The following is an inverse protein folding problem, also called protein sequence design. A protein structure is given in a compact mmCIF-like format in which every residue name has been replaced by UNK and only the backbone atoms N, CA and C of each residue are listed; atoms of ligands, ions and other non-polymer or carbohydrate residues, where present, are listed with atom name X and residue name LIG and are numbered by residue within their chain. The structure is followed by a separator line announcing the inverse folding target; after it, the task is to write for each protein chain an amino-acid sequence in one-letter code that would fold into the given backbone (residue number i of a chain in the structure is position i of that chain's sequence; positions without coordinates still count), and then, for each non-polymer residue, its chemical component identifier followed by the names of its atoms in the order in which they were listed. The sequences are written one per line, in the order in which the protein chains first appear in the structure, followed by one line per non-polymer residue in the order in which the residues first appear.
data_IF_581046005525
#
_entry.id   IF_581046005525
#
_cell.length_a   1.000
_cell.length_b   1.000
_cell.length_c   1.000
_cell.angle_alpha   90.00
_cell.angle_beta   90.00
_cell.angle_gamma   90.00
#
_symmetry.space_group_name_H-M   'P 1'
#
loop_
_entity.id
_entity.type
_entity.pdbx_description
1 polymer ?
#
# COMPACT_ATOMS: atom_id res chain seq x y z
N UNK A 1 18.60 -23.55 -4.19
CA UNK A 1 19.05 -22.55 -4.17
C UNK A 1 18.35 -21.75 -3.83
N UNK A 2 18.09 -20.83 -2.78
CA UNK A 2 16.87 -19.88 -2.22
C UNK A 2 17.67 -18.69 -2.71
N UNK A 3 17.74 -17.92 -3.95
CA UNK A 3 18.25 -16.09 -3.51
C UNK A 3 17.31 -15.34 -2.75
N UNK A 4 17.84 -15.38 -1.74
CA UNK A 4 16.86 -14.17 -1.40
C UNK A 4 17.00 -13.05 -2.28
N UNK A 5 15.66 -12.52 -2.21
CA UNK A 5 15.47 -11.65 -3.41
C UNK A 5 15.70 -10.32 -2.50
N UNK A 6 16.15 -9.48 -3.12
CA UNK A 6 16.34 -8.16 -2.42
C UNK A 6 15.19 -7.31 -2.12
N UNK A 7 14.58 -7.56 -0.89
CA UNK A 7 13.10 -6.97 -0.30
C UNK A 7 13.15 -5.25 -0.42
N UNK A 8 12.70 -3.93 -0.92
CA UNK A 8 13.04 -2.52 -0.38
C UNK A 8 13.55 -2.44 0.83
N UNK A 9 14.68 -2.31 1.38
CA UNK A 9 15.24 -1.80 2.95
C UNK A 9 14.35 -0.66 2.88
N UNK A 10 14.06 -0.54 4.34
CA UNK A 10 12.76 0.54 4.59
C UNK A 10 14.33 1.91 5.17
N UNK A 11 14.89 1.83 4.12
CA UNK A 11 15.54 3.44 4.33
C UNK A 11 14.67 4.15 3.89
N UNK A 12 14.53 5.05 4.67
CA UNK A 12 13.53 6.93 4.40
C UNK A 12 14.22 7.63 3.58
N UNK A 13 13.39 7.74 2.42
CA UNK A 13 13.55 8.74 1.85
C UNK A 13 13.23 9.84 1.78
N UNK A 14 14.32 10.92 1.76
CA UNK A 14 14.24 12.56 2.10
C UNK A 14 14.50 13.21 0.55
N UNK A 15 13.07 14.06 0.71
CA UNK A 15 13.33 15.24 -0.37
C UNK A 15 13.92 16.42 0.36
N UNK A 16 14.40 17.67 -0.42
CA UNK A 16 14.94 18.81 -0.08
C UNK A 16 15.44 19.80 -1.66
N UNK A 17 15.67 20.55 -1.25
CA UNK A 17 15.58 21.72 -2.86
C UNK A 17 16.71 22.68 -2.64
N UNK A 18 17.31 22.25 -3.60
CA UNK A 18 18.74 22.95 -3.97
C UNK A 18 19.00 23.22 -5.26
N UNK A 19 19.76 23.97 -6.08
CA UNK A 19 19.98 24.02 -7.48
C UNK A 19 18.77 24.38 -8.35
N UNK A 20 17.90 24.79 -7.84
CA UNK A 20 16.21 25.05 -8.35
C UNK A 20 16.07 23.86 -8.75
N UNK A 21 15.90 22.33 -8.17
CA UNK A 21 15.44 21.52 -8.08
C UNK A 21 14.81 20.22 -7.29
N UNK A 22 14.11 19.72 -6.71
CA UNK A 22 13.91 18.54 -5.83
C UNK A 22 14.63 17.58 -5.94
N UNK A 23 16.00 17.22 -4.74
CA UNK A 23 16.62 16.50 -4.98
C UNK A 23 16.21 15.58 -3.97
N UNK A 24 16.18 14.01 -4.26
CA UNK A 24 15.57 12.71 -3.28
C UNK A 24 17.24 12.25 -2.86
N UNK A 25 17.37 11.41 -1.54
CA UNK A 25 18.43 10.64 -1.28
C UNK A 25 17.69 9.61 -0.10
N UNK A 26 18.55 8.28 0.19
CA UNK A 26 18.03 8.27 1.31
C UNK A 26 18.86 8.43 2.68
N UNK A 27 18.06 8.92 3.69
CA UNK A 27 18.47 9.49 4.90
C UNK A 27 18.94 8.73 5.22
N UNK A 28 20.77 8.33 5.19
CA UNK A 28 21.80 7.55 5.96
C UNK A 28 21.80 7.91 7.20
N UNK A 29 21.48 6.71 8.04
CA UNK A 29 21.46 6.94 9.56
C UNK A 29 22.71 8.04 10.00
N UNK A 30 21.84 8.49 11.37
CA UNK A 30 22.43 9.61 12.18
C UNK A 30 24.33 9.57 12.26
N UNK A 31 24.58 8.41 11.96
CA UNK A 31 25.86 8.22 12.35
C UNK A 31 27.03 8.55 11.74
N UNK A 32 26.61 9.41 10.70
CA UNK A 32 27.53 10.24 9.94
C UNK A 32 27.51 11.91 9.52
N UNK A 33 27.27 12.40 10.91
CA UNK A 33 27.87 13.92 10.23
C UNK A 33 28.35 14.64 12.26
N UNK A 34 29.08 14.14 12.74
CA UNK A 34 30.43 14.56 13.31
C UNK A 34 31.24 15.10 12.55
N UNK A 35 31.08 16.86 11.76
CA UNK A 35 31.95 18.05 11.46
C UNK A 35 31.94 17.42 9.86
N UNK A 36 31.61 16.94 8.94
CA UNK A 36 31.36 16.79 7.39
C UNK A 36 29.90 17.53 7.06
N UNK A 37 29.45 18.96 6.69
CA UNK A 37 28.07 19.33 6.38
C UNK A 37 27.95 18.37 5.51
N UNK A 38 26.24 18.26 4.98
CA UNK A 38 25.97 17.25 3.94
C UNK A 38 26.22 18.36 2.97
N UNK A 39 26.75 17.53 1.61
CA UNK A 39 26.79 18.46 0.55
C UNK A 39 25.90 18.24 -0.50
N UNK A 40 25.68 18.72 -1.21
CA UNK A 40 24.55 18.33 -3.01
C UNK A 40 25.00 17.50 -3.98
N UNK A 41 24.17 16.94 -3.86
CA UNK A 41 25.26 15.28 -4.66
C UNK A 41 25.73 16.15 -6.25
N UNK A 42 24.68 17.25 -6.58
CA UNK A 42 24.52 18.22 -8.24
C UNK A 42 25.84 18.76 -8.09
N UNK A 43 26.10 20.11 -7.42
CA UNK A 43 27.33 21.38 -6.91
C UNK A 43 28.19 21.05 -6.57
N UNK A 44 28.27 19.83 -5.31
CA UNK A 44 29.19 19.53 -4.26
C UNK A 44 29.06 21.22 -3.10
N UNK A 45 28.04 21.78 -3.31
CA UNK A 45 28.38 23.08 -2.16
C UNK A 45 27.48 22.35 -0.67
N UNK A 46 27.87 22.74 0.20
CA UNK A 46 27.64 22.85 1.59
C UNK A 46 25.89 23.19 1.52
N UNK A 47 25.40 22.17 1.63
CA UNK A 47 23.82 22.27 2.21
C UNK A 47 23.55 23.32 3.26
N UNK A 48 22.59 24.40 3.48
CA UNK A 48 22.87 25.07 4.59
C UNK A 48 20.96 25.08 4.38
N UNK A 49 19.97 24.80 4.95
CA UNK A 49 18.24 25.02 4.90
C UNK A 49 17.97 25.98 5.86
N UNK A 50 17.13 27.32 5.37
CA UNK A 50 16.22 27.45 6.35
C UNK A 50 15.18 26.50 7.10
N UNK A 51 14.67 27.15 7.73
CA UNK A 51 13.22 26.17 8.24
C UNK A 51 12.11 25.76 7.36
N UNK A 52 12.03 26.63 6.17
CA UNK A 52 10.84 26.64 5.30
C UNK A 52 11.65 25.44 4.18
N UNK A 53 13.03 25.46 3.85
CA UNK A 53 13.67 24.84 3.14
C UNK A 53 14.21 23.31 3.41
N UNK A 54 14.09 22.88 4.60
CA UNK A 54 14.24 21.78 5.43
C UNK A 54 13.69 20.67 5.10
N UNK A 55 14.46 19.72 4.45
CA UNK A 55 14.46 18.33 3.68
C UNK A 55 13.20 17.92 4.83
N UNK A 56 12.54 17.21 4.16
CA UNK A 56 11.79 16.29 4.27
C UNK A 56 11.17 15.02 4.39
N UNK A 57 11.27 14.16 5.39
CA UNK A 57 10.68 12.95 4.95
C UNK A 57 10.19 12.56 3.97
N UNK A 58 9.88 11.77 2.92
CA UNK A 58 8.99 11.29 2.02
C UNK A 58 7.97 10.19 2.61
N UNK A 59 6.83 10.39 2.94
CA UNK A 59 6.36 9.32 3.01
C UNK A 59 6.63 7.54 2.64
N UNK A 60 6.56 6.38 3.32
CA UNK A 60 6.55 5.58 2.53
C UNK A 60 4.85 5.08 2.08
N UNK A 61 4.90 4.23 1.33
CA UNK A 61 2.82 4.35 1.09
C UNK A 61 3.02 2.71 1.26
N UNK A 62 4.44 2.17 1.87
CA UNK A 62 3.73 0.66 2.33
C UNK A 62 3.72 0.79 4.12
N UNK A 63 2.37 -0.13 4.05
CA UNK A 63 2.35 -0.26 5.87
C UNK A 63 1.81 -1.42 6.12
N UNK A 64 1.90 -1.83 7.38
CA UNK A 64 1.39 -3.23 7.48
C UNK A 64 -0.09 -3.46 7.57
N UNK A 65 -0.92 -4.24 6.79
CA UNK A 65 -2.06 -4.14 6.92
C UNK A 65 -2.88 -4.56 8.28
N UNK A 66 -2.08 -5.68 8.78
CA UNK A 66 -2.37 -6.28 10.10
C UNK A 66 -2.65 -5.00 11.38
N UNK A 67 -1.98 -3.91 11.00
CA UNK A 67 -2.26 -2.46 11.73
C UNK A 67 -3.56 -1.79 11.36
N UNK A 68 -4.33 -1.99 9.90
CA UNK A 68 -4.80 -0.76 9.46
C UNK A 68 -6.44 -1.79 9.91
N UNK A 69 -7.26 -1.40 10.45
CA UNK A 69 -8.35 -1.85 10.71
C UNK A 69 -9.46 -1.36 9.83
N UNK A 70 -10.28 -2.20 9.31
CA UNK A 70 -11.82 -2.35 8.09
C UNK A 70 -10.61 -1.44 6.92
N UNK A 71 -9.81 -2.46 6.24
CA UNK A 71 -9.13 -1.45 5.05
C UNK A 71 -9.35 -3.00 3.89
N UNK A 72 -8.84 -1.86 2.85
CA UNK A 72 -8.94 -2.61 1.61
C UNK A 72 -7.77 -2.69 1.44
N UNK A 73 -6.80 -3.61 1.19
CA UNK A 73 -5.41 -3.84 1.06
C UNK A 73 -5.02 -4.55 -0.40
N UNK A 74 -3.97 -3.71 -0.75
CA UNK A 74 -3.42 -4.13 -2.40
C UNK A 74 -1.49 -4.89 -1.75
N UNK A 75 -1.54 -5.94 -2.54
CA UNK A 75 -0.48 -6.44 -2.24
C UNK A 75 -0.23 -7.05 -3.67
N UNK A 76 1.51 -7.67 -3.16
CA UNK A 76 1.98 -9.01 -4.82
C UNK A 76 2.49 -9.48 -3.81
N UNK A 77 2.64 -10.84 -4.28
CA UNK A 77 3.35 -12.15 -3.71
C UNK A 77 4.56 -11.76 -4.03
N UNK A 78 5.11 -11.04 -5.09
CA UNK A 78 6.48 -10.74 -5.70
C UNK A 78 7.11 -9.46 -4.22
N UNK A 79 6.11 -8.82 -3.66
CA UNK A 79 7.20 -8.01 -2.71
C UNK A 79 6.43 -6.17 -3.21
N UNK A 80 7.02 -4.99 -2.70
CA UNK A 80 6.26 -4.31 -2.46
C UNK A 80 6.69 -3.40 -3.69
N UNK A 81 7.85 -3.86 -4.65
CA UNK A 81 8.77 -3.00 -5.82
C UNK A 81 7.45 -3.58 -6.76
N UNK A 82 6.82 -4.54 -6.35
CA UNK A 82 5.99 -4.89 -7.80
C UNK A 82 4.27 -4.36 -7.50
N UNK A 83 4.69 -3.24 -6.83
CA UNK A 83 2.83 -2.99 -6.52
C UNK A 83 3.02 -1.39 -7.38
N UNK A 84 3.35 -1.60 -8.42
CA UNK A 84 2.84 -0.28 -9.89
C UNK A 84 2.11 -0.15 -10.63
N UNK A 85 2.12 1.10 -11.43
CA UNK A 85 1.30 0.85 -12.28
C UNK A 85 2.37 0.55 -13.70
N UNK A 86 3.17 0.18 -13.53
CA UNK A 86 4.03 0.30 -14.94
C UNK A 86 4.57 -1.16 -15.19
N UNK A 87 3.75 -2.09 -13.83
CA UNK A 87 4.58 -3.61 -14.11
C UNK A 87 3.66 -4.24 -14.29
N UNK A 88 3.24 -5.43 -15.40
CA UNK A 88 2.28 -6.28 -14.82
C UNK A 88 2.16 -7.17 -13.66
N UNK A 89 2.06 -6.98 -12.61
CA UNK A 89 2.50 -7.71 -11.32
C UNK A 89 0.83 -7.89 -11.13
N UNK A 90 0.48 -8.98 -10.58
CA UNK A 90 -0.03 -10.41 -10.11
C UNK A 90 -0.42 -9.35 -8.64
N UNK A 91 -1.49 -8.21 -8.73
CA UNK A 91 -2.01 -7.41 -7.50
C UNK A 91 -2.92 -8.61 -6.71
N UNK A 92 -2.83 -8.70 -5.50
CA UNK A 92 -3.71 -9.24 -4.86
C UNK A 92 -4.24 -8.24 -3.39
N UNK A 93 -5.79 -8.91 -3.41
CA UNK A 93 -6.72 -7.90 -2.51
C UNK A 93 -6.86 -8.70 -1.55
N UNK A 94 -6.94 -8.19 -0.37
CA UNK A 94 -7.59 -8.58 0.98
C UNK A 94 -8.33 -7.66 1.28
N UNK A 95 -9.01 -7.80 2.74
CA UNK A 95 -9.91 -6.69 3.57
C UNK A 95 -9.82 -7.18 5.17
N UNK A 96 -9.13 -6.55 5.81
CA UNK A 96 -8.96 -6.63 7.06
C UNK A 96 -10.01 -6.30 8.12
N UNK A 97 -10.67 -7.11 8.99
CA UNK A 97 -11.19 -7.05 10.38
C UNK A 97 -10.95 -6.17 10.94
N UNK A 98 -11.52 -5.67 12.00
CA UNK A 98 -11.26 -4.80 12.82
C UNK A 98 -10.08 -5.00 14.07
N UNK A 99 -9.64 -6.28 14.38
CA UNK A 99 -8.14 -7.25 15.02
C UNK A 99 -7.26 -6.80 13.94
N UNK A 100 -7.43 -7.12 12.64
CA UNK A 100 -6.37 -6.96 11.75
C UNK A 100 -6.13 -8.00 11.15
N UNK A 101 -7.05 -9.17 11.44
CA UNK A 101 -7.26 -10.24 10.25
C UNK A 101 -7.93 -10.19 8.92
N UNK A 102 -6.58 -10.38 8.03
CA UNK A 102 -7.14 -10.14 6.26
C UNK A 102 -8.06 -11.32 5.78
N UNK A 103 -9.12 -11.21 5.35
CA UNK A 103 -9.47 -12.34 4.51
C UNK A 103 -9.18 -11.61 2.88
N UNK A 104 -8.42 -12.65 2.30
CA UNK A 104 -7.89 -12.90 1.34
C UNK A 104 -8.90 -13.91 0.52
N UNK A 105 -9.54 -13.96 -0.77
CA UNK A 105 -9.69 -14.97 -1.88
C UNK A 105 -8.74 -15.37 -2.39
N UNK A 106 -8.37 -16.74 -2.36
CA UNK A 106 -7.20 -17.18 -3.47
C UNK A 106 -8.00 -18.68 -4.19
N UNK A 107 -6.72 -19.27 -4.79
CA UNK A 107 -7.35 -20.77 -5.83
C UNK A 107 -7.02 -21.48 -4.43
N UNK A 108 -6.92 -21.29 -3.31
CA UNK A 108 -7.25 -22.34 -2.47
C UNK A 108 -9.09 -21.73 -1.01
N UNK A 109 -9.66 -20.88 -1.87
CA UNK A 109 -10.82 -20.55 -1.12
C UNK A 109 -10.49 -19.72 -0.78
N UNK A 110 -11.68 -18.89 0.25
CA UNK A 110 -11.03 -17.42 1.32
C UNK A 110 -10.28 -18.03 2.21
N UNK A 111 -9.09 -17.44 2.53
CA UNK A 111 -7.47 -17.50 3.76
C UNK A 111 -8.19 -16.15 4.57
N UNK A 112 -8.38 -16.72 6.08
CA UNK A 112 -7.43 -15.54 7.02
C UNK A 112 -6.36 -16.12 7.20
N UNK A 113 -5.99 -14.84 7.39
CA UNK A 113 -4.57 -14.79 7.11
C UNK A 113 -3.89 -13.54 8.53
N UNK A 114 -2.81 -13.41 9.21
CA UNK A 114 -2.46 -13.25 9.97
C UNK A 114 -1.09 -12.56 9.74
N UNK A 115 -0.61 -12.84 8.50
CA UNK A 115 0.61 -12.55 8.19
C UNK A 115 0.62 -12.83 6.48
N UNK A 116 1.90 -11.97 5.87
CA UNK A 116 1.88 -11.69 4.67
C UNK A 116 1.49 -10.37 4.16
N UNK A 117 0.79 -9.57 4.63
CA UNK A 117 -0.08 -8.52 4.68
C UNK A 117 1.22 -7.10 5.30
N UNK A 118 2.18 -7.27 5.33
CA UNK A 118 2.99 -6.41 6.28
C UNK A 118 3.31 -5.27 5.62
N UNK A 119 3.63 -5.15 4.12
CA UNK A 119 4.80 -4.55 3.23
C UNK A 119 3.27 -4.40 1.83
N UNK A 120 1.91 -4.00 2.75
CA UNK A 120 0.85 -3.98 1.18
C UNK A 120 0.73 -2.04 1.39
N UNK A 121 -0.27 -2.05 0.05
CA UNK A 121 -0.95 -0.59 0.10
C UNK A 121 -2.33 -0.65 1.60
N UNK A 122 -2.52 0.05 1.77
CA UNK A 122 -3.38 0.55 2.60
C UNK A 122 -5.33 1.26 2.73
N UNK A 123 -6.05 1.36 2.22
CA UNK A 123 -6.71 1.51 2.07
C UNK A 123 -8.02 1.92 3.00
N UNK A 124 -7.90 2.60 4.10
CA UNK A 124 -9.10 2.63 5.30
C UNK A 124 -10.04 2.77 4.81
N UNK A 125 -11.43 2.13 4.99
CA UNK A 125 -12.38 2.23 4.50
C UNK A 125 -13.52 3.09 5.82
N UNK A 126 -13.06 2.78 6.86
CA UNK A 126 -13.97 3.38 8.38
C UNK A 126 -13.07 4.83 8.41
N UNK A 127 -13.81 5.60 8.93
CA UNK A 127 -13.12 6.75 10.04
C UNK A 127 -12.27 6.60 10.80
N UNK A 128 -11.53 7.14 11.07
CA UNK A 128 -10.37 6.92 11.93
C UNK A 128 -11.05 7.02 13.44
N UNK A 129 -11.05 6.20 14.35
CA UNK A 129 -11.92 6.12 15.82
C UNK A 129 -12.86 5.46 15.70
N UNK A 130 -14.02 4.98 14.76
CA UNK A 130 -14.68 3.91 14.43
C UNK A 130 -15.02 2.94 14.60
N UNK A 131 -13.87 1.94 14.65
CA UNK A 131 -13.55 0.84 13.78
C UNK A 131 -13.14 -0.22 14.84
N UNK A 132 -12.32 -0.13 16.33
CA UNK A 132 -12.64 -1.09 17.47
C UNK A 132 -13.30 -0.77 18.78
N UNK A 133 -14.38 -1.79 18.78
CA UNK A 133 -15.32 -2.07 19.94
C UNK A 133 -16.28 -0.65 19.91
N UNK A 134 -16.79 -0.23 18.56
CA UNK A 134 -17.61 0.28 17.94
C UNK A 134 -18.80 -0.68 17.64
N UNK A 135 -20.24 -0.18 17.42
CA UNK A 135 -20.99 -1.34 16.49
C UNK A 135 -20.95 -1.02 15.35
N UNK A 136 -19.88 -0.30 14.38
CA UNK A 136 -19.49 -0.38 13.07
C UNK A 136 -18.70 -1.34 12.93
N UNK A 137 -17.45 -1.32 14.09
CA UNK A 137 -16.42 -2.36 13.71
C UNK A 137 -17.07 -3.77 13.92
N UNK A 138 -18.31 -4.18 14.88
CA UNK A 138 -18.97 -5.39 15.39
C UNK A 138 -19.13 -6.35 14.10
N UNK A 139 -20.28 -5.01 13.67
CA UNK A 139 -20.78 -5.44 12.33
C UNK A 139 -20.46 -5.96 11.19
N UNK A 140 -19.08 -4.69 10.83
CA UNK A 140 -18.01 -5.78 9.88
C UNK A 140 -17.59 -6.64 10.70
N UNK A 141 -16.71 -7.62 11.52
CA UNK A 141 -16.40 -8.25 11.75
C UNK A 141 -17.13 -9.37 11.24
N UNK A 142 -18.36 -9.41 12.09
CA UNK A 142 -19.51 -10.49 12.26
C UNK A 142 -19.84 -10.38 10.77
N UNK A 143 -19.78 -9.59 9.76
CA UNK A 143 -20.92 -9.79 8.65
C UNK A 143 -19.07 -10.23 7.52
N UNK A 144 -18.45 -9.98 7.49
CA UNK A 144 -16.79 -10.48 6.96
C UNK A 144 -16.92 -11.96 7.39
N UNK A 145 -17.17 -11.92 8.63
CA UNK A 145 -16.97 -13.79 8.76
C UNK A 145 -18.32 -14.30 8.40
N UNK A 146 -19.51 -14.16 8.32
CA UNK A 146 -20.16 -15.20 7.78
C UNK A 146 -20.26 -14.81 6.34
N UNK A 147 -19.98 -13.47 5.28
CA UNK A 147 -19.68 -13.80 3.67
C UNK A 147 -18.49 -14.88 3.58
N UNK A 148 -17.16 -14.76 4.22
CA UNK A 148 -16.45 -15.32 3.65
C UNK A 148 -16.37 -17.07 3.94
N UNK A 149 -17.94 -17.54 4.38
CA UNK A 149 -18.40 -19.13 4.19
C UNK A 149 -19.51 -19.00 3.20
N UNK A 150 -19.77 -17.84 2.35
CA UNK A 150 -20.73 -18.28 1.26
C UNK A 150 -19.70 -19.31 0.02
N UNK A 151 -20.69 -19.95 -0.36
CA UNK A 151 -20.59 -21.26 -1.41
C UNK A 151 -20.09 -20.55 -2.62
N UNK A 152 -20.35 -19.19 -2.64
CA UNK A 152 -19.76 -18.55 -3.90
C UNK A 152 -18.10 -18.41 -4.32
N UNK A 153 -17.82 -18.32 -2.81
CA UNK A 153 -16.44 -17.70 -2.87
C UNK A 153 -15.75 -19.20 -2.10
N UNK A 154 -16.08 -20.75 -2.86
CA UNK A 154 -15.42 -21.55 -2.31
C UNK A 154 -14.19 -21.28 -3.71
N UNK A 155 -13.28 -22.54 -3.33
CA UNK A 155 -11.97 -22.72 -4.18
C UNK A 155 -11.85 -22.86 -6.07
N UNK A 156 -13.27 -24.03 -5.99
CA UNK A 156 -13.85 -24.43 -7.05
C UNK A 156 -14.16 -23.36 -8.00
N UNK A 157 -14.70 -21.86 -7.75
CA UNK A 157 -15.04 -20.97 -8.46
C UNK A 157 -14.13 -20.07 -8.72
N UNK A 158 -13.17 -20.09 -7.99
CA UNK A 158 -11.42 -19.06 -8.11
C UNK A 158 -11.31 -18.94 -9.78
N UNK A 159 -11.67 -17.87 -10.32
CA UNK A 159 -10.92 -17.32 -11.65
C UNK A 159 -10.52 -15.85 -11.82
N UNK A 160 -9.50 -15.74 -11.83
CA UNK A 160 -9.16 -15.11 -12.45
C UNK A 160 -9.02 -14.05 -13.24
N UNK A 161 -9.62 -14.41 -15.29
CA UNK A 161 -9.03 -14.14 -16.07
C UNK A 161 -11.13 -13.60 -16.29
N UNK A 162 -11.70 -13.82 -15.48
CA UNK A 162 -13.36 -13.61 -16.34
C UNK A 162 -13.91 -12.18 -15.67
N UNK A 163 -14.71 -11.92 -16.85
CA UNK A 163 -15.35 -10.36 -16.79
C UNK A 163 -16.36 -10.03 -15.66
N UNK A 164 -16.69 -11.19 -15.31
CA UNK A 164 -17.40 -11.07 -14.05
C UNK A 164 -16.82 -12.03 -12.54
N UNK A 165 -15.45 -12.18 -12.01
CA UNK A 165 -14.28 -12.16 -11.86
C UNK A 165 -14.77 -12.59 -9.85
N UNK A 166 -15.00 -13.95 -10.00
CA UNK A 166 -14.70 -14.44 -8.93
C UNK A 166 -13.27 -14.85 -7.93
N UNK A 167 -12.79 -13.44 -8.03
CA UNK A 167 -11.08 -13.55 -7.98
C UNK A 167 -11.33 -12.52 -6.61
N UNK A 168 -10.08 -12.60 -5.64
CA UNK A 168 -9.29 -11.57 -4.88
C UNK A 168 -10.42 -10.35 -5.04
N UNK A 169 -10.12 -9.66 -6.00
CA UNK A 169 -10.52 -8.36 -5.83
C UNK A 169 -12.22 -8.05 -6.00
N UNK A 170 -12.82 -9.17 -6.50
CA UNK A 170 -14.44 -9.54 -6.81
C UNK A 170 -14.83 -9.71 -5.23
N UNK A 171 -14.05 -10.48 -4.64
CA UNK A 171 -14.70 -10.72 -3.15
C UNK A 171 -14.26 -9.55 -2.27
N UNK A 172 -13.78 -8.89 -2.35
CA UNK A 172 -13.34 -7.70 -1.77
C UNK A 172 -14.28 -6.90 -1.69
N UNK A 173 -14.50 -6.55 -3.13
CA UNK A 173 -15.59 -5.79 -3.69
C UNK A 173 -16.59 -5.88 -3.27
N UNK A 174 -17.08 -7.41 -3.54
CA UNK A 174 -18.84 -8.41 -2.80
C UNK A 174 -19.07 -7.62 -2.06
N UNK A 175 -18.03 -8.39 -1.21
CA UNK A 175 -18.18 -7.79 0.44
C UNK A 175 -18.41 -6.23 0.86
N UNK A 176 -17.87 -5.37 0.27
CA UNK A 176 -17.90 -3.78 0.73
C UNK A 176 -19.34 -3.16 0.25
N UNK A 177 -19.94 -3.87 -1.22
CA UNK A 177 -21.14 -3.65 -2.08
C UNK A 177 -22.04 -4.13 -0.81
N UNK A 178 -22.13 -5.09 -0.03
CA UNK A 178 -22.92 -5.92 0.75
C UNK A 178 -23.29 -5.20 1.71
N UNK A 179 -22.37 -4.40 2.73
CA UNK A 179 -22.35 -3.48 3.68
C UNK A 179 -22.98 -2.66 3.10
N UNK A 180 -22.39 -1.34 1.99
CA UNK A 180 -23.58 -0.45 1.62
C UNK A 180 -24.86 -0.69 1.58
N UNK A 181 -25.22 -1.53 0.64
CA UNK A 181 -26.58 -2.19 0.50
C UNK A 181 -27.41 -2.36 1.91
N UNK A 182 -26.47 -3.33 3.16
CA UNK A 182 -27.41 -3.08 4.21
C UNK A 182 -27.42 -1.59 4.99
N UNK A 183 -26.33 -0.53 4.59
CA UNK A 183 -26.39 0.46 5.03
C UNK A 183 -27.62 1.70 4.18
N UNK A 184 -28.55 1.39 2.86
CA UNK A 184 -28.75 1.91 2.23
C UNK A 184 -28.24 2.54 1.11
N UNK A 185 -27.21 2.48 0.90
CA UNK A 185 -26.31 2.68 0.03
C UNK A 185 -26.01 2.30 -1.57
N UNK A 186 -26.29 3.15 -2.66
CA UNK A 186 -25.96 2.31 -3.62
C UNK A 186 -24.46 1.48 -3.77
N UNK A 187 -24.39 -0.02 -4.73
CA UNK A 187 -23.11 -0.26 -4.65
C UNK A 187 -22.31 0.45 -5.34
N UNK A 188 -21.07 0.69 -5.41
CA UNK A 188 -19.84 1.06 -6.33
C UNK A 188 -19.05 0.10 -7.08
N UNK A 189 -19.47 0.35 -8.51
CA UNK A 189 -18.72 -0.33 -9.74
C UNK A 189 -17.46 -0.70 -9.39
N UNK A 190 -16.53 -1.72 -10.15
CA UNK A 190 -15.26 -2.31 -10.38
C UNK A 190 -14.52 -0.82 -10.35
N UNK A 191 -15.09 -0.27 -11.75
CA UNK A 191 -14.12 0.88 -12.40
C UNK A 191 -13.97 1.81 -11.32
N UNK A 192 -15.39 2.91 -10.46
CA UNK A 192 -15.56 3.21 -10.18
C UNK A 192 -14.84 3.46 -8.71
N UNK A 193 -14.48 2.32 -7.98
CA UNK A 193 -13.88 1.72 -6.87
C UNK A 193 -12.47 1.94 -7.13
N UNK A 194 -11.79 2.04 -7.79
CA UNK A 194 -10.81 1.38 -8.71
C UNK A 194 -10.02 3.03 -8.86
N UNK A 195 -10.80 3.50 -9.79
CA UNK A 195 -10.53 5.67 -9.66
C UNK A 195 -10.77 6.16 -8.58
N UNK A 196 -11.40 5.89 -7.97
CA UNK A 196 -11.52 6.45 -6.47
C UNK A 196 -10.86 6.24 -5.53
N UNK A 197 -10.19 4.66 -5.38
CA UNK A 197 -9.99 4.50 -4.11
C UNK A 197 -8.29 3.40 -4.11
N UNK A 198 -7.94 3.14 -5.21
CA UNK A 198 -6.73 2.14 -5.88
C UNK A 198 -5.81 2.87 -6.82
N UNK A 199 -6.13 3.37 -7.38
CA UNK A 199 -5.45 4.18 -8.24
C UNK A 199 -4.49 5.14 -7.59
N UNK A 200 -5.12 5.87 -6.67
CA UNK A 200 -4.55 7.39 -5.80
C UNK A 200 -3.28 6.44 -5.40
N UNK A 201 -3.73 5.32 -4.32
CA UNK A 201 -2.37 4.42 -3.68
C UNK A 201 -1.73 4.07 -4.79
N UNK A 202 -2.08 3.58 -6.02
CA UNK A 202 -1.08 2.63 -6.68
C UNK A 202 -0.04 3.72 -7.52
N UNK A 203 -1.03 4.49 -7.69
CA UNK A 203 0.23 6.02 -8.01
C UNK A 203 1.59 6.41 -7.20
N UNK A 204 1.24 6.68 -5.92
CA UNK A 204 1.83 7.02 -5.31
C UNK A 204 2.83 5.81 -4.84
N UNK A 205 2.47 5.00 -4.91
CA UNK A 205 3.51 4.05 -4.91
C UNK A 205 4.27 3.58 -6.17
N UNK A 206 3.81 3.70 -6.86
CA UNK A 206 4.81 3.76 -8.49
C UNK A 206 5.83 4.71 -8.11
N UNK A 207 5.16 5.94 -8.35
CA UNK A 207 6.36 7.27 -7.64
C UNK A 207 7.38 6.94 -7.02
N UNK A 208 7.13 6.62 -5.65
CA UNK A 208 8.21 5.80 -4.69
C UNK A 208 9.09 5.00 -5.17
N UNK A 209 8.43 3.84 -5.45
CA UNK A 209 9.55 2.93 -6.16
C UNK A 209 10.49 3.14 -7.10
N UNK A 210 9.64 4.41 -8.09
CA UNK A 210 10.94 4.55 -8.82
C UNK A 210 12.26 5.60 -8.21
N UNK A 211 11.73 6.83 -7.96
CA UNK A 211 12.46 7.18 -6.79
C UNK A 211 13.21 6.47 -6.31
N UNK A 212 13.01 5.50 -5.51
CA UNK A 212 13.59 4.58 -4.33
C UNK A 212 14.86 3.85 -5.74
N UNK A 213 14.66 3.49 -6.28
CA UNK A 213 15.13 2.91 -7.41
C UNK A 213 16.14 3.49 -8.06
N UNK A 214 16.16 4.53 -8.31
CA UNK A 214 16.58 5.89 -9.13
C UNK A 214 17.75 6.15 -7.89
N UNK A 215 17.65 6.17 -6.57
CA UNK A 215 18.21 6.38 -5.48
C UNK A 215 19.10 5.35 -5.08
N UNK A 216 18.81 3.60 -5.27
CA UNK A 216 19.35 3.25 -5.24
C UNK A 216 20.55 2.41 -5.82
N UNK A 217 20.48 2.62 -7.41
CA UNK A 217 21.09 2.73 -8.69
C UNK A 217 22.40 4.29 -8.92
N UNK A 218 21.89 5.19 -8.59
CA UNK A 218 22.80 6.46 -8.77
C UNK A 218 23.30 7.34 -7.61
N UNK A 219 22.34 6.78 -6.40
CA UNK A 219 22.62 7.78 -4.96
C UNK A 219 22.14 8.50 -4.67
N UNK A 220 21.20 9.35 -5.62
CA UNK A 220 20.30 10.40 -5.43
C UNK A 220 19.15 10.40 -6.61
N UNK A 221 18.60 10.90 -6.72
CA UNK A 221 17.42 11.33 -7.78
C UNK A 221 16.90 12.64 -7.98
N UNK A 222 16.46 13.41 -8.88
CA UNK A 222 16.53 14.55 -9.52
C UNK A 222 15.31 14.81 -10.35
N UNK A 223 14.68 15.85 -9.55
CA UNK A 223 13.25 15.87 -10.13
C UNK A 223 13.17 17.61 -9.93
N UNK A 224 12.38 17.73 -11.57
CA UNK A 224 11.85 19.41 -12.13
C UNK A 224 10.98 19.95 -10.63
N UNK A 225 11.14 21.08 -10.43
CA UNK A 225 10.28 21.80 -9.55
C UNK A 225 8.39 21.84 -10.06
#
# INVERSE_FOLDING_TARGET
MTGQRPGMSLSSIRQFNHCGRNIYSFDKNRLQTENTGRKCPICQEQMRFSLLEAPVIVPCPFSNGHKVRCAFLIGSSLGPAFLSEWQDSELHVGVTNSQGVVYSYTSSGVQREEQGWEQCLCVPLVAPGTSRGSLAGTLWDSELEQFSRFPTWSRHRFEEEREFGSCCYGFALSFLNQLRRAEGRESVTRDDFTQQHVLPHVKTASKYITVYHEIHQHGFYVADL
#
